data_IF_439811619420
#
_entry.id   IF_439811619420
#
_cell.length_a   1.000
_cell.length_b   1.000
_cell.length_c   1.000
_cell.angle_alpha   90.00
_cell.angle_beta   90.00
_cell.angle_gamma   90.00
#
_symmetry.space_group_name_H-M   'P 1'
#
loop_
_entity.id
_entity.type
_entity.pdbx_description
1 polymer ?
#
# COMPACT_ATOMS: atom_id res chain seq x y z
N UNK A 1 -20.07 15.26 -1.94
CA UNK A 1 -19.70 14.20 -2.82
C UNK A 1 -18.58 13.63 -2.14
N UNK A 2 -18.32 12.38 -2.13
CA UNK A 2 -17.55 11.24 -1.35
C UNK A 2 -16.53 11.85 -1.65
N UNK A 3 -15.66 12.25 -0.36
CA UNK A 3 -14.26 12.49 -0.49
C UNK A 3 -13.34 11.51 -0.96
N UNK A 4 -11.96 11.50 -1.93
CA UNK A 4 -11.57 10.67 -2.59
C UNK A 4 -10.24 10.12 -1.85
N UNK A 5 -10.29 9.22 -1.63
CA UNK A 5 -8.95 8.25 -0.93
C UNK A 5 -8.45 7.36 -1.62
N UNK A 6 -6.86 7.70 -1.63
CA UNK A 6 -6.33 6.54 -2.21
C UNK A 6 -5.46 5.76 -1.37
N UNK A 7 -5.11 4.56 -1.28
CA UNK A 7 -4.49 3.72 -0.61
C UNK A 7 -3.40 3.43 -1.17
N UNK A 8 -1.91 3.71 -1.11
CA UNK A 8 -1.02 3.14 -1.72
C UNK A 8 0.04 2.21 -0.57
N UNK A 9 -0.16 1.09 -1.53
CA UNK A 9 0.47 -0.19 -0.61
C UNK A 9 1.49 -0.42 -1.36
N UNK A 10 2.51 -1.78 -0.79
CA UNK A 10 3.33 -2.01 -1.13
C UNK A 10 3.22 -3.34 -1.50
N UNK A 11 4.13 -4.67 -2.71
CA UNK A 11 3.95 -5.54 -2.77
C UNK A 11 5.12 -6.40 -2.11
N UNK A 12 5.50 -7.24 -1.16
CA UNK A 12 6.53 -8.30 -0.68
C UNK A 12 6.50 -9.21 -0.96
N UNK A 13 7.39 -9.89 -0.41
CA UNK A 13 7.18 -11.88 -0.74
C UNK A 13 6.37 -12.39 -0.35
N UNK A 14 5.28 -11.99 -0.12
CA UNK A 14 4.31 -12.31 0.52
C UNK A 14 2.93 -11.71 0.24
N UNK A 15 1.97 -11.78 -0.20
CA UNK A 15 0.32 -10.94 -0.76
C UNK A 15 -0.02 -10.81 1.16
N UNK A 16 -0.05 -11.49 2.34
CA UNK A 16 -0.90 -12.27 3.02
C UNK A 16 -0.50 -10.42 3.79
N UNK A 17 0.64 -10.27 3.55
CA UNK A 17 1.24 -9.05 4.83
C UNK A 17 -0.13 -7.75 4.18
N UNK A 18 -0.06 -7.59 3.01
CA UNK A 18 -0.99 -6.32 2.44
C UNK A 18 -2.43 -6.61 2.64
N UNK A 19 -2.72 -7.91 2.42
CA UNK A 19 -4.01 -8.07 2.47
C UNK A 19 -4.74 -8.36 3.64
N UNK A 20 -3.94 -8.52 4.79
CA UNK A 20 -4.06 -8.29 6.55
C UNK A 20 -4.47 -6.89 6.62
N UNK A 21 -3.02 -6.41 6.29
CA UNK A 21 -3.47 -5.04 6.33
C UNK A 21 -4.53 -4.39 6.15
N UNK A 22 -5.07 -4.40 4.65
CA UNK A 22 -5.95 -3.47 4.29
C UNK A 22 -6.96 -4.43 4.56
N UNK A 23 -7.69 -5.26 4.93
CA UNK A 23 -8.39 -5.83 5.92
C UNK A 23 -8.80 -5.19 7.05
N UNK A 24 -7.51 -5.37 7.80
CA UNK A 24 -7.71 -4.39 8.98
C UNK A 24 -7.64 -2.92 9.16
N UNK A 25 -7.50 -2.53 8.09
CA UNK A 25 -7.90 -0.77 7.53
C UNK A 25 -9.55 -0.54 7.66
N UNK A 26 -9.95 -1.66 6.51
CA UNK A 26 -11.30 -1.19 6.35
C UNK A 26 -12.17 -2.09 7.60
N UNK A 27 -11.77 -2.26 8.05
CA UNK A 27 -12.72 -3.31 9.84
C UNK A 27 -12.08 -2.12 10.36
N UNK A 28 -11.22 -1.34 10.78
CA UNK A 28 -11.47 -0.32 11.25
C UNK A 28 -12.45 0.77 11.22
N UNK A 29 -12.71 1.09 10.09
CA UNK A 29 -13.66 1.89 9.38
C UNK A 29 -13.52 3.24 8.93
N UNK A 30 -12.35 3.62 9.62
CA UNK A 30 -11.38 5.22 9.70
C UNK A 30 -11.23 5.50 7.95
N UNK A 31 -11.08 5.09 7.07
CA UNK A 31 -10.62 5.00 6.21
C UNK A 31 -11.30 3.49 4.92
N UNK A 32 -11.34 4.26 4.01
CA UNK A 32 -12.29 3.74 2.80
C UNK A 32 -12.03 4.26 1.33
N UNK A 33 -11.04 3.63 1.05
CA UNK A 33 -9.90 3.93 -0.34
C UNK A 33 -11.28 3.74 -1.29
N UNK A 34 -11.09 4.73 -2.36
CA UNK A 34 -11.72 4.86 -3.91
C UNK A 34 -10.55 4.26 -5.16
N UNK A 35 -9.66 4.58 -4.74
CA UNK A 35 -8.31 4.41 -5.61
C UNK A 35 -7.30 3.41 -4.52
N UNK A 36 -6.58 2.16 -4.99
CA UNK A 36 -5.91 1.57 -4.26
C UNK A 36 -4.73 1.55 -5.82
N UNK A 37 -3.38 1.48 -5.29
CA UNK A 37 -2.21 1.41 -6.09
C UNK A 37 -1.35 0.37 -5.40
N UNK A 38 -0.98 -0.73 -5.52
CA UNK A 38 0.13 -1.96 -5.19
C UNK A 38 1.59 -1.51 -6.12
N UNK A 39 1.80 -1.09 -5.73
CA UNK A 39 3.91 -0.67 -5.85
C UNK A 39 4.42 -2.19 -5.86
N UNK A 40 4.53 -2.79 -6.61
CA UNK A 40 5.66 -3.88 -7.31
C UNK A 40 6.67 -4.03 -7.20
N UNK A 41 7.40 -4.17 -6.47
CA UNK A 41 9.05 -4.65 -6.77
C UNK A 41 8.96 -5.61 -8.04
N UNK A 42 10.37 -5.92 -8.83
CA UNK A 42 10.23 -6.91 -9.95
C UNK A 42 10.88 -8.15 -9.49
N UNK A 43 11.42 -7.96 -8.28
CA UNK A 43 11.62 -9.25 -7.04
C UNK A 43 10.69 -10.00 -6.50
N UNK A 44 9.66 -9.14 -6.07
CA UNK A 44 8.42 -9.87 -5.80
C UNK A 44 8.02 -10.88 -6.95
N UNK A 45 7.39 -12.47 -5.99
CA UNK A 45 7.31 -13.25 -6.38
C UNK A 45 5.88 -13.74 -6.24
N UNK A 46 4.68 -12.76 -5.67
CA UNK A 46 3.53 -13.04 -5.50
C UNK A 46 2.84 -12.51 -7.06
N UNK A 47 2.05 -13.07 -7.26
CA UNK A 47 1.40 -13.15 -8.71
C UNK A 47 0.50 -11.73 -8.37
N UNK A 48 0.50 -10.79 -9.01
CA UNK A 48 -0.54 -8.94 -8.96
C UNK A 48 -1.85 -9.82 -9.00
N UNK A 49 -2.51 -10.48 -10.06
CA UNK A 49 -3.82 -10.76 -10.03
C UNK A 49 -4.15 -11.34 -8.76
N UNK A 50 -3.43 -12.53 -8.11
CA UNK A 50 -3.96 -13.05 -6.67
C UNK A 50 -4.10 -11.54 -5.74
N UNK A 51 -3.16 -10.64 -5.71
CA UNK A 51 -3.52 -9.65 -4.88
C UNK A 51 -4.74 -8.60 -5.08
N UNK A 52 -4.41 -8.21 -6.61
CA UNK A 52 -5.77 -7.69 -7.48
C UNK A 52 -6.95 -8.31 -6.28
N UNK A 53 -7.06 -9.11 -6.86
CA UNK A 53 -8.80 -10.51 -6.61
C UNK A 53 -8.99 -10.29 -5.31
N UNK A 54 -7.81 -10.26 -4.37
CA UNK A 54 -7.88 -10.28 -2.83
C UNK A 54 -8.40 -8.96 -2.45
N UNK A 55 -7.52 -7.99 -2.70
CA UNK A 55 -8.29 -6.46 -2.51
C UNK A 55 -9.44 -6.51 -2.59
N UNK A 56 -10.11 -7.08 -3.83
CA UNK A 56 -11.23 -6.60 -4.54
C UNK A 56 -12.52 -7.54 -3.12
N UNK A 57 -12.11 -8.54 -3.54
CA UNK A 57 -13.01 -9.68 -2.45
C UNK A 57 -13.34 -8.54 -0.84
N UNK A 58 -11.95 -8.81 -0.55
CA UNK A 58 -12.14 -7.86 0.64
C UNK A 58 -13.08 -6.73 0.64
N UNK A 59 -12.53 -5.80 -0.37
CA UNK A 59 -13.31 -4.37 -0.54
C UNK A 59 -14.75 -4.44 -0.64
N UNK A 60 -15.15 -5.79 -1.58
CA UNK A 60 -16.73 -6.09 -1.45
C UNK A 60 -17.37 -6.52 -0.47
N UNK A 61 -16.88 -7.29 0.83
CA UNK A 61 -17.44 -7.45 2.08
C UNK A 61 -17.44 -6.74 2.52
N UNK A 62 -16.58 -5.37 2.67
CA UNK A 62 -17.20 -3.86 3.49
C UNK A 62 -17.93 -3.10 2.83
N UNK A 63 -18.54 -3.64 1.40
CA UNK A 63 -19.10 -2.18 0.84
C UNK A 63 -18.55 -1.56 -0.20
N UNK A 64 -17.45 -1.68 -0.41
CA UNK A 64 -17.11 -0.28 -1.19
C UNK A 64 -16.15 -1.30 -2.44
N UNK A 65 -15.68 -0.88 -3.35
CA UNK A 65 -15.59 -0.80 -5.21
C UNK A 65 -14.45 -0.13 -5.03
N UNK A 66 -12.82 0.08 -5.13
CA UNK A 66 -11.96 0.87 -4.99
C UNK A 66 -11.44 0.29 -6.84
N UNK A 67 -11.17 1.54 -7.58
CA UNK A 67 -10.04 1.52 -8.70
C UNK A 67 -9.13 0.41 -8.14
N UNK A 68 -8.42 -0.05 -8.59
CA UNK A 68 -7.06 -1.12 -8.33
C UNK A 68 -6.10 -1.08 -9.56
N UNK A 69 -4.97 -0.64 -8.92
CA UNK A 69 -3.73 -0.90 -9.95
C UNK A 69 -2.60 -0.89 -9.45
N UNK A 70 -1.60 -1.32 -10.27
CA UNK A 70 -0.35 -1.72 -10.38
C UNK A 70 1.19 -1.05 -10.43
N UNK A 71 1.51 -0.60 -9.69
CA UNK A 71 2.90 -0.17 -10.26
C UNK A 71 4.08 -0.76 -10.38
N UNK A 72 4.86 -1.04 -11.55
CA UNK A 72 6.00 -2.08 -11.61
C UNK A 72 7.40 -1.09 -11.17
N UNK A 73 8.17 -1.51 -10.48
CA UNK A 73 9.14 -0.70 -10.06
C UNK A 73 10.49 -1.95 -10.50
N UNK A 74 11.22 -1.47 -10.81
CA UNK A 74 12.70 -2.18 -10.95
C UNK A 74 13.41 -2.73 -9.88
N UNK A 75 13.95 -3.92 -9.61
CA UNK A 75 14.43 -4.96 -8.56
C UNK A 75 15.60 -3.80 -7.81
N UNK A 76 15.53 -3.70 -6.53
CA UNK A 76 16.45 -3.33 -6.04
C UNK A 76 17.13 -1.55 -6.49
N UNK A 77 16.08 -0.86 -7.08
CA UNK A 77 16.23 0.70 -7.21
C UNK A 77 15.64 1.02 -6.47
N UNK A 78 16.06 0.83 -5.44
CA UNK A 78 15.09 1.87 -4.23
C UNK A 78 15.07 3.64 -4.22
N UNK A 79 15.68 4.07 -5.18
CA UNK A 79 15.99 5.41 -5.22
C UNK A 79 14.42 5.61 -6.38
N UNK A 80 14.44 5.12 -7.31
CA UNK A 80 13.28 5.04 -8.38
C UNK A 80 12.03 4.83 -7.66
N UNK A 81 12.22 3.44 -6.53
CA UNK A 81 11.05 3.46 -6.06
C UNK A 81 10.80 4.18 -5.51
N UNK A 82 11.22 5.39 -4.73
CA UNK A 82 10.90 6.41 -3.74
C UNK A 82 10.23 7.50 -4.81
N UNK A 83 11.00 7.61 -5.83
CA UNK A 83 10.26 8.98 -7.22
C UNK A 83 9.05 8.54 -7.92
N UNK A 84 8.50 6.97 -7.96
CA UNK A 84 7.47 6.34 -8.29
C UNK A 84 6.47 6.94 -7.54
N UNK A 85 6.86 6.17 -6.17
CA UNK A 85 5.68 6.83 -4.89
C UNK A 85 4.98 8.29 -5.24
N UNK A 86 6.61 9.09 -5.38
CA UNK A 86 6.18 10.37 -5.34
C UNK A 86 5.40 10.70 -6.36
N UNK A 87 5.77 10.39 -7.96
CA UNK A 87 4.52 10.60 -8.82
C UNK A 87 3.49 10.29 -9.01
N UNK A 88 3.14 9.17 -8.15
CA UNK A 88 1.71 8.38 -8.12
C UNK A 88 1.08 9.88 -6.80
N UNK A 89 2.04 9.85 -5.70
CA UNK A 89 1.14 10.74 -5.27
C UNK A 89 0.67 12.42 -5.27
N UNK A 90 1.77 12.86 -6.12
CA UNK A 90 1.48 14.14 -6.57
C UNK A 90 0.29 13.60 -8.01
N UNK A 91 -0.03 13.19 -8.65
CA UNK A 91 -0.81 12.69 -9.46
C UNK A 91 -2.23 12.53 -8.70
N UNK A 92 -2.23 11.92 -7.75
CA UNK A 92 -3.36 11.28 -6.87
C UNK A 92 -3.73 12.66 -5.62
N UNK A 93 -3.22 13.36 -5.61
CA UNK A 93 -3.62 14.75 -4.86
C UNK A 93 -3.79 15.43 -5.74
N UNK A 94 -3.38 15.79 -7.15
CA UNK A 94 -3.53 17.01 -7.85
C UNK A 94 -5.26 16.19 -8.44
N UNK A 95 -5.70 15.35 -8.19
CA UNK A 95 -7.07 14.41 -8.53
C UNK A 95 -7.76 14.13 -7.33
N UNK A 96 -7.34 14.91 -6.49
CA UNK A 96 -8.27 15.70 -5.02
C UNK A 96 -8.32 14.53 -3.95
N UNK A 97 -7.43 13.29 -3.97
CA UNK A 97 -7.56 12.25 -3.19
C UNK A 97 -6.53 12.58 -2.02
N UNK A 98 -7.49 12.24 -0.41
CA UNK A 98 -6.47 12.11 0.53
C UNK A 98 -5.76 10.41 0.31
N UNK A 99 -4.48 10.85 0.86
CA UNK A 99 -3.68 9.54 0.57
C UNK A 99 -3.69 8.94 2.07
N UNK A 100 -3.51 7.69 1.88
CA UNK A 100 -3.04 6.87 2.96
C UNK A 100 -1.82 5.73 2.30
N UNK A 101 -1.11 5.46 3.40
CA UNK A 101 0.20 4.97 3.24
C UNK A 101 0.22 3.61 3.75
N UNK A 102 0.17 2.46 3.37
CA UNK A 102 0.63 1.21 4.31
C UNK A 102 2.05 0.83 4.14
N UNK A 103 2.66 0.80 5.16
CA UNK A 103 3.86 0.63 5.17
C UNK A 103 4.53 -1.12 5.59
N UNK A 104 3.41 -1.83 5.98
CA UNK A 104 3.64 -2.94 6.43
C UNK A 104 4.08 -4.05 5.28
N UNK A 105 3.89 -3.84 4.49
CA UNK A 105 4.23 -5.19 2.99
C UNK A 105 5.38 -4.68 2.23
N UNK A 106 6.46 -5.50 1.45
CA UNK A 106 7.15 -4.20 0.72
C UNK A 106 8.72 -4.89 1.61
N UNK A 107 9.71 -4.08 0.61
CA UNK A 107 11.14 -4.11 1.45
C UNK A 107 11.24 -2.73 2.18
N UNK A 108 11.86 -2.89 3.12
CA UNK A 108 11.62 -1.37 4.51
C UNK A 108 12.83 -0.20 3.42
N UNK A 109 14.11 -1.12 2.16
CA UNK A 109 14.41 0.45 1.78
C UNK A 109 13.79 0.95 1.01
N UNK A 110 12.73 0.33 0.10
CA UNK A 110 11.84 1.24 -0.93
C UNK A 110 10.99 1.81 -0.02
N UNK A 111 10.20 1.53 1.25
CA UNK A 111 9.81 2.22 1.80
C UNK A 111 10.33 3.71 2.06
N UNK A 112 11.22 3.37 3.00
CA UNK A 112 11.84 4.48 3.47
C UNK A 112 12.33 5.46 2.53
N UNK A 113 12.92 5.54 1.09
CA UNK A 113 12.85 6.04 0.43
C UNK A 113 11.92 6.26 -0.36
N UNK A 114 10.41 6.25 -0.22
CA UNK A 114 9.07 6.71 -0.25
C UNK A 114 8.71 7.93 0.67
N UNK A 115 8.43 7.11 1.75
CA UNK A 115 8.48 8.05 2.44
C UNK A 115 9.63 9.47 2.70
N UNK A 116 10.64 9.33 2.57
CA UNK A 116 11.40 10.80 2.19
C UNK A 116 11.59 11.57 1.51
N UNK A 117 11.03 10.52 -0.18
CA UNK A 117 10.94 11.14 -1.33
C UNK A 117 9.23 11.83 -1.11
N UNK A 118 8.43 11.24 -0.13
CA UNK A 118 6.76 12.44 -0.05
C UNK A 118 6.98 13.42 0.78
N UNK A 119 8.08 13.36 2.09
CA UNK A 119 8.35 14.28 3.10
C UNK A 119 9.07 15.14 2.58
N UNK A 120 10.04 15.40 1.52
CA UNK A 120 11.04 16.39 0.77
C UNK A 120 10.11 17.24 -0.25
N UNK A 121 9.16 16.62 -0.65
CA UNK A 121 7.89 17.20 -1.79
C UNK A 121 6.96 17.75 -0.73
N UNK A 122 7.39 17.63 0.72
CA UNK A 122 6.25 17.87 1.57
C UNK A 122 4.55 17.91 1.67
N UNK A 123 4.75 16.49 0.55
CA UNK A 123 3.32 15.55 0.88
C UNK A 123 3.19 14.97 1.87
N UNK A 124 2.39 15.38 3.04
CA UNK A 124 1.97 14.18 4.43
C UNK A 124 0.50 13.48 4.06
N UNK A 125 0.56 12.02 3.74
CA UNK A 125 -0.32 11.45 3.96
C UNK A 125 -1.09 11.35 5.22
N UNK A 126 -2.74 11.83 5.22
CA UNK A 126 -3.64 11.47 6.24
C UNK A 126 -3.24 10.42 7.07
N UNK A 127 -2.68 9.21 6.30
CA UNK A 127 -2.48 8.29 7.16
C UNK A 127 -1.14 7.51 7.18
N UNK A 128 -0.82 6.32 8.02
CA UNK A 128 0.28 5.88 7.91
C UNK A 128 -0.42 4.59 8.20
N UNK A 129 -0.09 3.12 8.00
CA UNK A 129 -0.50 1.85 8.05
C UNK A 129 0.38 1.08 8.72
N UNK A 130 0.68 0.60 9.40
CA UNK A 130 1.35 -0.73 10.11
C UNK A 130 0.91 -1.77 10.45
N UNK A 131 0.81 -2.59 10.13
CA UNK A 131 0.29 -3.82 10.94
C UNK A 131 1.54 -4.65 11.17
N UNK A 132 1.79 -4.28 12.72
CA UNK A 132 2.23 -4.82 13.61
C UNK A 132 2.17 -6.42 14.62
N UNK A 133 3.06 -7.04 14.30
CA UNK A 133 2.32 -8.45 14.66
C UNK A 133 3.62 -8.53 15.95
N UNK A 134 2.52 -8.84 16.96
CA UNK A 134 3.04 -9.20 18.39
C UNK A 134 3.82 -10.94 18.20
N UNK A 135 5.04 -10.67 18.16
CA UNK A 135 6.05 -11.95 18.24
C UNK A 135 6.08 -12.43 19.67
N UNK A 136 5.03 -12.93 20.13
CA UNK A 136 5.59 -13.75 21.56
C UNK A 136 6.71 -15.07 21.42
N UNK A 137 7.60 -15.23 22.39
CA UNK A 137 8.28 -16.38 22.04
C UNK A 137 7.44 -17.69 21.99
N UNK A 138 8.14 -18.17 21.15
CA UNK A 138 7.83 -19.82 20.67
C UNK A 138 6.64 -19.71 19.70
N UNK A 139 5.82 -18.53 18.88
CA UNK A 139 5.40 -18.35 18.00
C UNK A 139 6.07 -19.09 16.52
N UNK A 140 5.79 -19.48 15.39
CA UNK A 140 6.11 -19.90 13.95
C UNK A 140 5.83 -18.15 13.52
N UNK A 141 6.92 -17.61 12.86
CA UNK A 141 6.73 -16.44 12.02
C UNK A 141 5.97 -16.83 11.00
N UNK A 142 5.33 -16.39 10.36
CA UNK A 142 4.08 -16.29 9.24
C UNK A 142 4.94 -16.16 8.13
N UNK A 143 6.13 -15.51 7.89
CA UNK A 143 6.89 -15.50 6.46
C UNK A 143 7.95 -15.75 6.31
#
# INVERSE_FOLDING_TARGET
>A
MQERRAYITFAGRSGWALLNTYHAVLRAGVYAPTDVSIVMDAACRSSPAGIVEGIGIISERYGISPLISTVDLPCGDYAAAGEAVLRLAERLSGDGCAIALDITPGRKAAIVSACTALASAGIAPEHIYYLGLLVEEGMARPY
#
